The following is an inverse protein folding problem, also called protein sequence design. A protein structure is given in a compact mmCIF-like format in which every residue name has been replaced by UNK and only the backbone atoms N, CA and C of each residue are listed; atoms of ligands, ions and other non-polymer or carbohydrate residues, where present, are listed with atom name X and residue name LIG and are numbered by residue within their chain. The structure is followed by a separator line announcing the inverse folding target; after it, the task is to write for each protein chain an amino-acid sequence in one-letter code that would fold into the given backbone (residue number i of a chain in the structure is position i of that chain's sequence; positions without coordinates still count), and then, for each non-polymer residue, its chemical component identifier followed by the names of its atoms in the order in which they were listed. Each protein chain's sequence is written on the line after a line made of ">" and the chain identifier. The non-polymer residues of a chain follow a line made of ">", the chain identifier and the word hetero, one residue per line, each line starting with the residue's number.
data_IF_154327801190
#
_entry.id   IF_154327801190
#
_cell.length_a   1.000
_cell.length_b   1.000
_cell.length_c   1.000
_cell.angle_alpha   90.00
_cell.angle_beta   90.00
_cell.angle_gamma   90.00
#
_symmetry.space_group_name_H-M   'P 1'
#
loop_
_entity.id
_entity.type
_entity.pdbx_description
1 polymer ?
#
# COMPACT_ATOMS: atom_id res chain seq x y z
N UNK A 1 47.66 15.21 -49.83
CA UNK A 1 47.47 13.46 -49.34
C UNK A 1 47.39 12.96 -47.45
N UNK A 2 46.16 13.17 -47.25
CA UNK A 2 46.03 12.80 -45.96
C UNK A 2 44.80 12.83 -45.85
N UNK A 3 43.98 11.55 -45.84
CA UNK A 3 42.74 11.01 -45.50
C UNK A 3 42.69 10.36 -44.12
N UNK A 4 42.66 10.95 -43.11
CA UNK A 4 42.22 9.91 -41.86
C UNK A 4 41.68 10.14 -41.08
N UNK A 5 40.33 9.40 -40.48
CA UNK A 5 39.71 9.59 -39.24
C UNK A 5 38.85 10.48 -38.83
N UNK A 6 37.36 9.99 -39.11
CA UNK A 6 36.57 10.59 -38.70
C UNK A 6 35.27 8.74 -38.66
N UNK A 7 35.69 8.34 -37.84
CA UNK A 7 34.74 7.39 -37.70
C UNK A 7 34.82 6.61 -36.22
N UNK A 8 34.94 7.56 -35.20
CA UNK A 8 34.71 7.16 -33.64
C UNK A 8 34.05 7.86 -33.01
N UNK A 9 32.94 8.43 -33.20
CA UNK A 9 32.09 9.68 -32.61
C UNK A 9 30.72 8.94 -32.19
N UNK A 10 30.04 8.23 -33.01
CA UNK A 10 28.60 7.32 -33.10
C UNK A 10 28.54 6.20 -32.09
N UNK A 11 29.55 5.79 -31.43
CA UNK A 11 29.04 4.07 -30.76
C UNK A 11 28.60 4.64 -29.40
N UNK A 12 29.05 6.04 -28.59
CA UNK A 12 28.96 6.23 -27.59
C UNK A 12 27.62 6.75 -26.72
N UNK A 13 26.85 6.98 -27.48
CA UNK A 13 25.20 7.99 -26.94
C UNK A 13 24.30 6.77 -26.87
N UNK A 14 24.51 5.79 -27.33
CA UNK A 14 23.54 4.43 -27.73
C UNK A 14 23.08 3.66 -26.15
N UNK A 15 24.41 3.42 -25.47
CA UNK A 15 24.60 2.76 -23.89
C UNK A 15 23.66 3.44 -22.95
N UNK A 16 23.75 4.92 -22.97
CA UNK A 16 23.05 5.87 -22.09
C UNK A 16 21.49 5.38 -21.69
N UNK A 17 20.46 5.49 -22.83
CA UNK A 17 19.40 5.08 -22.83
C UNK A 17 18.49 3.86 -21.83
N UNK A 18 19.20 2.67 -21.32
CA UNK A 18 19.03 1.48 -21.36
C UNK A 18 18.60 1.37 -19.65
N UNK A 19 19.16 2.40 -18.65
CA UNK A 19 19.45 2.17 -17.20
C UNK A 19 18.06 3.07 -17.09
N UNK A 20 16.99 3.56 -17.34
CA UNK A 20 16.01 4.00 -16.78
C UNK A 20 14.66 3.18 -17.04
N UNK A 21 14.76 1.55 -17.27
CA UNK A 21 13.92 0.92 -16.92
C UNK A 21 13.88 0.40 -14.95
N UNK A 22 13.79 1.58 -14.09
CA UNK A 22 12.98 1.35 -13.17
C UNK A 22 11.76 0.67 -13.02
N UNK A 23 11.79 -0.47 -12.76
CA UNK A 23 9.98 -0.91 -12.79
C UNK A 23 9.42 -0.39 -11.82
N UNK A 24 8.71 0.66 -12.08
CA UNK A 24 7.62 1.34 -11.61
C UNK A 24 6.52 0.36 -10.97
N UNK A 25 5.99 -0.25 -10.04
CA UNK A 25 5.14 -1.07 -9.96
C UNK A 25 3.93 -0.39 -10.25
N UNK A 26 3.41 -1.13 -11.26
CA UNK A 26 1.90 -1.10 -11.59
C UNK A 26 0.94 -0.26 -10.82
N UNK A 27 0.84 0.65 -11.45
CA UNK A 27 -0.34 1.79 -10.22
C UNK A 27 -1.46 1.96 -10.59
N UNK A 28 -1.62 1.15 -11.39
CA UNK A 28 -3.04 1.04 -11.59
C UNK A 28 -4.01 -0.34 -11.27
N UNK A 29 -4.88 0.63 -10.82
CA UNK A 29 -6.25 -0.70 -10.18
C UNK A 29 -6.51 -2.08 -10.63
N UNK A 30 -6.36 -3.26 -10.02
CA UNK A 30 -6.92 -4.25 -10.43
C UNK A 30 -7.91 -5.01 -9.71
N UNK A 31 -9.17 -5.35 -10.69
CA UNK A 31 -10.30 -6.03 -10.68
C UNK A 31 -9.54 -7.71 -11.01
N UNK A 32 -10.04 -8.12 -9.29
CA UNK A 32 -10.40 -9.85 -9.42
C UNK A 32 -11.20 -10.57 -8.90
N UNK A 33 -11.89 -11.38 -9.66
CA UNK A 33 -12.53 -12.18 -10.00
C UNK A 33 -12.56 -13.60 -8.91
N UNK A 34 -13.51 -14.08 -8.28
CA UNK A 34 -13.23 -15.05 -7.13
C UNK A 34 -14.21 -16.30 -7.87
N UNK A 35 -13.90 -16.96 -8.91
CA UNK A 35 -14.82 -18.15 -9.63
C UNK A 35 -15.76 -18.65 -8.74
N UNK A 36 -15.15 -18.84 -7.93
CA UNK A 36 -16.11 -20.02 -6.55
C UNK A 36 -17.08 -18.90 -6.24
N UNK A 37 -17.15 -17.71 -5.47
CA UNK A 37 -18.20 -17.07 -5.03
C UNK A 37 -18.98 -15.97 -6.17
N UNK A 38 -17.90 -15.57 -7.00
CA UNK A 38 -18.76 -14.13 -8.10
C UNK A 38 -18.43 -13.10 -7.32
N UNK A 39 -17.96 -12.85 -5.99
CA UNK A 39 -17.71 -11.76 -5.69
C UNK A 39 -16.10 -11.13 -6.72
N UNK A 40 -16.21 -10.17 -6.60
CA UNK A 40 -15.26 -9.30 -7.16
C UNK A 40 -14.61 -8.12 -6.39
N UNK A 41 -13.47 -8.40 -6.70
CA UNK A 41 -12.38 -6.93 -5.36
C UNK A 41 -12.05 -6.58 -6.15
N UNK A 42 -12.23 -5.11 -6.47
CA UNK A 42 -10.94 -3.89 -6.76
C UNK A 42 -9.81 -3.69 -5.93
N UNK A 43 -8.52 -3.67 -6.83
CA UNK A 43 -7.60 -3.61 -5.39
C UNK A 43 -6.71 -2.45 -6.09
N UNK A 44 -6.44 -1.25 -4.83
CA UNK A 44 -5.57 -0.53 -5.50
C UNK A 44 -4.06 -1.01 -6.15
N UNK A 45 -3.90 0.08 -6.92
CA UNK A 45 -2.75 -0.43 -8.21
C UNK A 45 -0.91 -0.86 -7.15
N UNK A 46 -0.36 0.15 -5.60
CA UNK A 46 0.22 0.34 -5.10
C UNK A 46 -0.11 0.63 -3.47
N UNK A 47 0.01 -0.20 -2.30
CA UNK A 47 -0.20 0.07 -1.31
C UNK A 47 0.76 1.61 -0.41
N UNK A 48 -0.19 2.15 0.53
CA UNK A 48 0.67 2.79 1.38
C UNK A 48 1.42 2.56 2.25
N UNK A 49 2.81 2.42 2.69
CA UNK A 49 3.82 1.77 3.31
C UNK A 49 3.88 2.93 4.00
N UNK A 50 4.07 2.56 5.45
CA UNK A 50 4.60 3.67 6.59
C UNK A 50 5.35 3.02 6.99
N UNK A 51 6.14 3.83 8.04
CA UNK A 51 7.75 2.66 9.16
C UNK A 51 7.58 3.72 10.45
N UNK A 52 7.75 3.55 11.43
CA UNK A 52 7.94 3.86 12.83
C UNK A 52 9.37 3.40 12.78
N UNK A 53 10.09 4.61 13.09
CA UNK A 53 11.30 4.75 13.87
C UNK A 53 11.53 3.89 15.23
N UNK A 54 12.57 3.06 15.51
CA UNK A 54 12.82 1.77 16.67
C UNK A 54 13.05 2.80 17.47
N UNK A 55 12.43 3.30 18.98
CA UNK A 55 12.65 3.51 20.38
C UNK A 55 13.71 2.59 21.06
N UNK A 56 15.46 2.57 20.14
CA UNK A 56 16.55 2.18 20.30
C UNK A 56 16.65 1.02 20.37
N UNK A 57 15.68 -0.12 19.52
CA UNK A 57 15.52 -1.31 19.86
C UNK A 57 16.24 -1.60 18.46
N UNK A 58 16.97 -2.43 17.37
CA UNK A 58 17.54 -3.25 16.30
C UNK A 58 15.92 -3.50 15.53
N UNK A 59 15.24 -2.83 15.75
CA UNK A 59 14.20 -3.27 14.74
C UNK A 59 13.07 -2.19 14.18
N UNK A 60 12.79 -2.44 13.50
CA UNK A 60 12.05 -1.28 12.13
C UNK A 60 10.16 -2.12 11.98
N UNK A 61 9.46 -1.02 12.35
CA UNK A 61 7.52 -1.61 12.72
C UNK A 61 7.39 -0.87 11.26
N UNK A 62 6.91 -1.66 10.46
CA UNK A 62 5.89 -1.06 9.24
C UNK A 62 4.82 -1.12 9.46
N UNK A 63 4.16 -0.20 8.31
CA UNK A 63 2.75 -0.76 8.05
C UNK A 63 2.23 -0.50 6.65
N UNK A 64 1.46 -1.33 6.18
CA UNK A 64 1.44 -1.44 4.78
C UNK A 64 -0.57 -1.34 4.94
N UNK A 65 -0.58 -0.12 4.21
CA UNK A 65 -2.68 -0.06 3.90
C UNK A 65 -2.49 -0.44 2.33
N UNK A 66 -3.70 -1.44 2.49
CA UNK A 66 -4.09 -1.35 1.03
C UNK A 66 -5.30 -1.07 0.95
N UNK A 67 -6.04 -0.27 -0.20
CA UNK A 67 -7.80 -0.10 0.03
C UNK A 67 -7.98 -0.96 -1.53
N UNK A 68 -9.32 -1.46 -0.89
CA UNK A 68 -9.61 -2.67 -1.62
C UNK A 68 -11.59 -2.19 -1.91
N UNK A 69 -11.72 -2.41 -3.07
CA UNK A 69 -13.54 -2.39 -2.79
C UNK A 69 -14.45 -3.84 -2.96
N UNK A 70 -14.84 -3.79 -2.59
CA UNK A 70 -15.88 -5.74 -2.31
C UNK A 70 -17.02 -5.17 -3.70
N UNK A 71 -17.16 -5.60 -4.48
CA UNK A 71 -18.69 -6.19 -5.17
C UNK A 71 -19.12 -7.43 -4.70
N UNK A 72 -20.44 -7.71 -4.53
CA UNK A 72 -20.81 -8.57 -3.78
C UNK A 72 -22.44 -8.54 -3.91
N UNK A 73 -22.66 -8.78 -5.66
CA UNK A 73 -24.00 -9.03 -6.76
C UNK A 73 -24.31 -7.49 -6.30
N UNK A 74 -23.75 -6.46 -6.84
CA UNK A 74 -23.78 -5.12 -7.10
C UNK A 74 -24.10 -4.51 -5.76
N UNK A 75 -23.57 -5.41 -4.52
CA UNK A 75 -23.42 -4.36 -3.01
C UNK A 75 -22.06 -4.16 -2.96
N UNK A 76 -21.30 -3.03 -3.24
CA UNK A 76 -20.16 -2.50 -3.12
C UNK A 76 -19.67 -1.90 -1.96
N UNK A 77 -18.46 -2.40 -1.11
CA UNK A 77 -18.13 -2.39 0.26
C UNK A 77 -16.71 -1.75 -0.08
N UNK A 78 -16.57 -0.51 0.09
CA UNK A 78 -14.66 -0.02 0.35
C UNK A 78 -14.28 -0.30 1.75
N UNK A 79 -12.62 -0.93 2.27
CA UNK A 79 -12.43 -1.20 2.68
C UNK A 79 -10.71 -0.70 3.03
N UNK A 80 -10.62 -0.31 3.74
CA UNK A 80 -8.91 -0.19 4.21
C UNK A 80 -8.59 -1.72 4.67
N UNK A 81 -7.40 -2.54 4.50
CA UNK A 81 -6.52 -3.39 4.80
C UNK A 81 -5.46 -2.82 5.47
N UNK A 82 -5.39 -3.29 6.62
CA UNK A 82 -3.36 -2.96 7.37
C UNK A 82 -3.20 -4.08 7.80
N UNK A 83 -1.69 -4.25 7.12
CA UNK A 83 -1.05 -5.47 7.59
C UNK A 83 0.26 -4.53 8.55
N UNK A 84 1.13 -5.18 9.49
CA UNK A 84 1.55 -4.59 10.16
C UNK A 84 2.60 -6.00 10.01
N UNK A 85 4.06 -5.39 9.66
CA UNK A 85 5.44 -6.01 10.04
C UNK A 85 6.86 -5.38 10.50
N UNK A 86 7.52 -6.22 11.26
CA UNK A 86 8.51 -6.01 11.92
C UNK A 86 9.75 -6.49 11.18
N UNK A 87 10.75 -5.75 11.05
CA UNK A 87 12.30 -6.17 10.84
C UNK A 87 12.97 -6.26 11.65
N UNK A 88 13.86 -7.02 12.50
CA UNK A 88 14.83 -6.67 13.09
C UNK A 88 16.31 -6.55 12.20
N UNK A 89 17.33 -6.42 12.62
CA UNK A 89 18.42 -6.38 12.40
C UNK A 89 19.11 -7.33 11.83
N UNK A 90 19.43 -7.94 10.46
CA UNK A 90 19.88 -9.23 10.47
C UNK A 90 18.94 -10.63 10.52
N UNK A 91 17.66 -10.65 10.83
CA UNK A 91 16.51 -11.32 10.77
C UNK A 91 15.66 -11.50 9.43
N UNK A 92 14.72 -11.73 9.40
CA UNK A 92 13.59 -12.07 8.44
C UNK A 92 12.56 -11.14 8.58
N UNK A 93 12.12 -10.47 8.21
CA UNK A 93 10.40 -9.66 8.27
C UNK A 93 9.24 -10.88 9.08
N UNK A 94 9.07 -10.42 9.96
CA UNK A 94 7.88 -11.23 10.37
C UNK A 94 6.85 -10.17 10.55
N UNK A 95 5.51 -11.06 10.32
CA UNK A 95 4.07 -10.20 10.74
C UNK A 95 4.08 -10.42 12.34
N UNK A 96 3.40 -8.87 12.93
CA UNK A 96 3.51 -8.81 14.23
C UNK A 96 2.06 -8.76 13.99
N UNK A 97 1.25 -9.83 15.11
CA UNK A 97 0.07 -9.83 15.31
C UNK A 97 -0.96 -8.46 15.51
N UNK A 98 -1.48 -7.49 14.36
CA UNK A 98 -2.24 -6.77 15.36
C UNK A 98 -3.37 -6.94 15.58
N UNK A 99 -3.13 -6.64 17.14
CA UNK A 99 -4.13 -6.66 18.47
C UNK A 99 -5.19 -5.69 17.89
N UNK A 100 -6.36 -5.87 17.60
CA UNK A 100 -7.21 -5.07 16.82
C UNK A 100 -8.21 -3.79 17.52
N UNK A 101 -7.23 -2.87 17.57
CA UNK A 101 -8.00 -1.35 17.82
C UNK A 101 -8.00 -0.64 16.61
N UNK A 102 -8.83 0.68 17.21
CA UNK A 102 -9.07 1.48 16.17
C UNK A 102 -7.62 1.85 15.58
N UNK A 103 -8.20 2.66 14.07
CA UNK A 103 -7.01 3.01 13.05
C UNK A 103 -7.15 4.67 13.29
N UNK A 104 -6.17 5.00 13.56
CA UNK A 104 -6.30 6.93 13.21
C UNK A 104 -5.41 7.18 12.42
N UNK A 105 -5.95 7.94 11.41
CA UNK A 105 -5.22 8.88 10.70
C UNK A 105 -5.26 9.76 10.13
N UNK A 106 -4.39 10.71 10.17
CA UNK A 106 -4.39 12.08 10.35
C UNK A 106 -3.62 12.18 8.82
N UNK A 107 -4.54 13.51 8.29
CA UNK A 107 -4.38 13.54 7.16
C UNK A 107 -4.24 15.14 7.10
N UNK A 108 -2.98 15.80 6.99
CA UNK A 108 -2.95 17.64 6.94
C UNK A 108 -3.81 18.06 8.45
N UNK A 109 -3.60 17.11 9.61
CA UNK A 109 -4.44 18.19 10.62
C UNK A 109 -5.67 17.32 11.34
N UNK A 110 -6.22 16.94 10.12
CA UNK A 110 -7.99 16.23 9.87
C UNK A 110 -7.72 14.75 11.11
N UNK A 111 -8.67 14.42 11.53
CA UNK A 111 -7.95 12.99 12.14
C UNK A 111 -9.09 12.23 11.90
N UNK A 112 -8.84 10.99 11.15
CA UNK A 112 -10.18 10.15 10.74
C UNK A 112 -9.22 8.58 11.59
N UNK A 113 -11.11 8.43 12.12
CA UNK A 113 -10.91 7.40 13.22
C UNK A 113 -11.60 6.31 12.77
N UNK A 114 -10.92 4.89 11.70
CA UNK A 114 -11.43 3.94 11.39
C UNK A 114 -12.07 2.64 12.29
N UNK A 115 -12.85 2.19 12.56
CA UNK A 115 -13.51 1.07 13.36
C UNK A 115 -12.92 -0.36 12.65
N UNK A 116 -12.09 -1.27 13.12
CA UNK A 116 -12.11 -2.56 12.72
C UNK A 116 -12.79 -3.79 12.52
N UNK A 117 -13.30 -3.93 11.74
CA UNK A 117 -14.50 -5.01 11.50
C UNK A 117 -14.09 -6.28 12.05
N UNK A 118 -14.98 -7.05 13.06
CA UNK A 118 -14.84 -7.88 13.75
C UNK A 118 -14.28 -9.27 13.06
N UNK A 119 -14.06 -9.38 12.07
CA UNK A 119 -13.24 -10.29 11.12
C UNK A 119 -12.76 -9.73 9.85
N UNK A 120 -11.73 -10.47 9.30
CA UNK A 120 -11.91 -10.05 7.85
C UNK A 120 -13.37 -11.03 6.87
N UNK A 121 -13.24 -9.86 5.78
CA UNK A 121 -14.75 -10.39 4.91
C UNK A 121 -14.19 -11.81 4.01
N UNK A 122 -14.73 -12.48 3.23
CA UNK A 122 -14.51 -13.95 2.60
C UNK A 122 -14.20 -13.28 1.46
N UNK A 123 -13.47 -14.17 0.94
CA UNK A 123 -13.94 -13.47 -0.96
C UNK A 123 -12.28 -12.69 -1.13
N UNK A 124 -11.51 -12.11 -0.24
CA UNK A 124 -10.58 -11.41 0.18
C UNK A 124 -9.75 -12.48 -1.16
N UNK A 125 -8.74 -11.60 -2.23
CA UNK A 125 -7.55 -12.01 -2.63
C UNK A 125 -6.22 -12.40 -2.34
N UNK A 126 -5.39 -13.04 -2.81
CA UNK A 126 -4.35 -13.77 -1.73
C UNK A 126 -3.23 -13.04 -1.24
N UNK A 127 -2.47 -13.53 0.01
CA UNK A 127 -1.97 -12.10 -0.15
C UNK A 127 -0.54 -11.52 -1.27
N UNK A 128 -0.26 -12.29 -2.18
CA UNK A 128 0.39 -11.54 -3.15
C UNK A 128 -0.36 -10.95 -3.78
N UNK A 129 -1.71 -10.86 -4.01
CA UNK A 129 -2.50 -9.49 -5.19
C UNK A 129 -2.66 -8.06 -3.91
N UNK A 130 -2.62 -8.59 -2.78
CA UNK A 130 -2.70 -7.22 -1.79
C UNK A 130 -1.51 -6.69 -0.97
N UNK A 131 -0.42 -6.84 -1.92
CA UNK A 131 1.26 -6.54 -1.34
C UNK A 131 1.70 -7.33 0.04
N UNK A 132 0.64 -8.19 0.45
CA UNK A 132 1.20 -8.76 1.72
C UNK A 132 2.48 -9.58 1.79
N UNK A 133 3.73 -9.79 2.13
CA UNK A 133 4.80 -10.22 2.41
C UNK A 133 4.43 -12.14 2.46
N UNK A 134 4.48 -13.16 2.02
CA UNK A 134 4.02 -14.51 2.14
C UNK A 134 4.52 -14.69 3.51
N UNK A 135 4.78 -14.28 4.00
CA UNK A 135 5.60 -14.75 5.51
C UNK A 135 4.95 -14.69 7.11
N UNK A 136 3.67 -14.53 6.61
CA UNK A 136 2.48 -14.50 8.25
C UNK A 136 1.00 -14.68 7.82
N UNK A 137 0.16 -15.36 7.77
CA UNK A 137 -1.10 -15.17 8.21
C UNK A 137 -2.09 -14.34 8.98
N UNK A 138 -1.55 -13.71 10.07
CA UNK A 138 -1.97 -13.61 11.47
C UNK A 138 -1.60 -11.88 11.64
N UNK A 139 -1.73 -10.95 10.74
CA UNK A 139 -0.81 -9.76 11.20
C UNK A 139 -2.28 -8.61 10.57
N UNK A 140 -3.42 -9.03 9.33
CA UNK A 140 -4.19 -8.31 8.58
C UNK A 140 -5.20 -7.95 9.41
N UNK A 141 -6.01 -6.83 9.10
CA UNK A 141 -7.12 -6.55 9.87
C UNK A 141 -7.91 -5.31 8.53
N UNK A 142 -8.92 -5.57 8.77
CA UNK A 142 -10.06 -5.06 7.57
C UNK A 142 -10.83 -3.50 8.28
N UNK A 143 -11.05 -2.61 8.29
CA UNK A 143 -11.66 -1.59 8.37
C UNK A 143 -12.59 -0.99 7.21
N UNK A 144 -14.04 -0.76 7.91
CA UNK A 144 -14.73 -0.04 6.82
C UNK A 144 -14.27 1.20 6.52
N UNK A 145 -14.71 1.76 5.17
CA UNK A 145 -14.35 3.05 4.93
C UNK A 145 -15.56 3.62 3.45
N UNK A 146 -15.07 4.82 3.26
CA UNK A 146 -15.73 5.39 2.20
C UNK A 146 -14.93 5.79 1.20
N UNK A 147 -15.44 6.04 -0.04
CA UNK A 147 -14.57 6.57 -1.49
C UNK A 147 -14.27 8.41 -0.76
N UNK A 148 -14.86 8.75 -0.06
CA UNK A 148 -14.67 10.19 0.34
C UNK A 148 -13.38 10.48 0.94
N UNK A 149 -12.89 9.36 2.00
CA UNK A 149 -11.80 9.03 3.13
C UNK A 149 -10.65 8.97 1.92
N UNK A 150 -10.73 7.95 1.34
CA UNK A 150 -9.87 7.30 0.47
C UNK A 150 -9.32 8.66 -0.52
N UNK A 151 -10.72 9.19 -0.96
CA UNK A 151 -9.88 10.54 -1.99
C UNK A 151 -8.67 11.87 -0.92
N UNK A 152 -9.50 11.72 0.87
CA UNK A 152 -9.09 12.71 1.23
C UNK A 152 -7.32 12.19 1.83
N UNK A 153 -7.28 10.64 1.60
CA UNK A 153 -6.17 10.17 1.98
C UNK A 153 -5.21 10.40 0.56
N UNK A 154 -5.26 10.24 -0.33
CA UNK A 154 -4.86 9.97 -1.12
C UNK A 154 -4.42 11.61 -1.97
N UNK A 155 -5.20 12.45 -1.54
CA UNK A 155 -4.60 14.03 -2.10
C UNK A 155 -3.97 14.54 -0.65
N UNK A 156 -3.72 14.17 0.38
CA UNK A 156 -3.12 14.60 1.27
C UNK A 156 -1.37 15.09 1.29
N UNK A 157 -1.23 15.88 2.06
CA UNK A 157 0.28 16.65 1.92
C UNK A 157 1.13 15.74 2.89
N UNK A 158 0.42 15.48 4.56
CA UNK A 158 0.69 14.82 5.71
C UNK A 158 0.13 13.82 5.38
N UNK A 159 0.39 12.57 5.92
CA UNK A 159 0.17 11.38 5.91
C UNK A 159 0.82 11.05 7.96
N UNK A 160 0.16 10.97 8.69
CA UNK A 160 0.26 10.74 9.69
C UNK A 160 -0.69 8.96 10.46
N UNK A 161 -0.13 8.02 10.62
CA UNK A 161 -0.93 6.92 11.62
C UNK A 161 -0.25 6.39 12.61
N UNK A 162 -1.82 6.00 13.44
CA UNK A 162 -1.28 5.54 14.89
C UNK A 162 -2.35 4.36 15.18
N UNK A 163 -1.71 3.37 15.65
CA UNK A 163 -2.34 2.95 16.72
C UNK A 163 -2.39 1.94 18.10
N UNK A 164 -3.25 3.25 18.55
CA UNK A 164 -3.44 3.76 20.10
C UNK A 164 -3.18 2.25 20.76
N UNK A 165 -3.97 1.03 20.99
CA UNK A 165 -3.36 -0.08 21.67
C UNK A 165 -2.17 -0.90 21.74
N UNK A 166 -2.07 -0.11 20.18
CA UNK A 166 -0.59 -1.35 20.37
C UNK A 166 0.39 -0.09 20.30
N UNK A 167 0.41 1.42 20.12
CA UNK A 167 1.62 1.83 20.42
C UNK A 167 1.42 3.39 21.13
N UNK A 168 0.73 3.40 22.16
CA UNK A 168 -0.43 4.58 22.52
C UNK A 168 0.88 5.88 22.52
N UNK A 169 2.34 6.18 22.16
CA UNK A 169 2.91 7.32 21.87
C UNK A 169 3.26 7.13 20.28
N UNK A 170 3.09 6.17 19.56
CA UNK A 170 4.04 5.87 18.78
C UNK A 170 3.37 6.28 17.06
N UNK A 171 3.64 6.66 16.32
CA UNK A 171 3.09 7.33 14.78
C UNK A 171 3.72 6.43 14.29
N UNK A 172 3.33 6.29 12.95
CA UNK A 172 3.87 5.91 11.89
C UNK A 172 3.80 7.17 10.62
N UNK A 173 5.28 7.21 9.64
CA UNK A 173 5.22 8.03 8.88
C UNK A 173 5.63 7.53 7.65
N UNK A 174 5.04 8.07 6.42
CA UNK A 174 5.11 7.90 4.97
C UNK A 174 6.40 6.98 4.83
N UNK A 175 6.77 5.69 4.32
CA UNK A 175 8.29 5.34 3.88
C UNK A 175 7.87 5.01 2.55
N UNK A 176 6.80 4.44 1.93
CA UNK A 176 6.60 4.50 0.35
C UNK A 176 5.07 4.73 0.15
N UNK A 177 5.20 6.02 -0.60
CA UNK A 177 4.26 7.11 -1.12
C UNK A 177 3.05 6.23 -2.35
N UNK A 178 2.21 5.23 -1.62
CA UNK A 178 1.35 4.96 -2.59
C UNK A 178 -0.12 5.77 -3.00
N UNK A 179 -0.12 7.15 -2.20
CA UNK A 179 -1.45 7.96 -2.29
C UNK A 179 -1.23 8.14 -4.12
N UNK A 180 -0.33 8.94 -4.37
CA UNK A 180 -0.87 8.49 -6.51
C UNK A 180 -1.22 7.41 -6.96
N UNK A 181 -1.14 6.11 -6.50
CA UNK A 181 -1.96 5.06 -6.56
C UNK A 181 -3.43 5.14 -5.93
N UNK A 182 -3.68 5.34 -4.90
CA UNK A 182 -4.74 5.44 -3.92
C UNK A 182 -5.57 6.53 -4.79
N UNK A 183 -5.10 7.66 -5.63
CA UNK A 183 -6.11 8.50 -6.04
C UNK A 183 -6.46 8.07 -7.05
N UNK A 184 -5.88 7.08 -8.53
CA UNK A 184 -5.94 6.16 -9.49
C UNK A 184 -6.92 5.31 -9.24
N UNK A 185 -7.58 4.65 -7.98
CA UNK A 185 -7.75 3.52 -7.26
C UNK A 185 -9.63 4.19 -7.17
N UNK A 186 -9.72 5.68 -6.77
CA UNK A 186 -10.79 5.94 -6.14
C UNK A 186 -11.48 6.69 -7.53
N UNK A 187 -10.53 7.05 -8.25
CA UNK A 187 -11.30 7.41 -9.59
C UNK A 187 -11.41 6.36 -10.72
N UNK A 188 -10.92 5.42 -10.55
CA UNK A 188 -11.76 4.17 -11.35
C UNK A 188 -12.89 3.38 -10.69
N UNK A 189 -13.17 3.46 -9.20
CA UNK A 189 -14.51 3.29 -8.23
C UNK A 189 -15.14 4.26 -8.68
N UNK A 190 -15.23 5.61 -9.09
CA UNK A 190 -16.11 6.66 -9.48
C UNK A 190 -16.53 6.86 -10.92
N UNK A 191 -15.97 5.95 -11.50
CA UNK A 191 -16.61 5.88 -12.69
C UNK A 191 -16.77 7.27 -13.80
N UNK A 192 -16.11 7.32 -14.94
CA UNK A 192 -16.22 8.20 -16.12
C UNK A 192 -17.63 9.30 -15.69
#
# INVERSE_FOLDING_TARGET
>A
MVVKCVLGGLLSVTILAVMAACSTLPTSPRDLVDDRTGITVSVVGAPIELEREPNGVAAHDFLTLVAIQRDDDGKYTALMLLYRWTVFYGGAPFGSGADSGELLIDVDGHQIDLQPLPQLPTGLPGPKDLFVPDMTESAMRAYATDLETLRLISTSHELIVRLPKETPNGSFTLWHDGRPALGQFVNHLSGP
#
